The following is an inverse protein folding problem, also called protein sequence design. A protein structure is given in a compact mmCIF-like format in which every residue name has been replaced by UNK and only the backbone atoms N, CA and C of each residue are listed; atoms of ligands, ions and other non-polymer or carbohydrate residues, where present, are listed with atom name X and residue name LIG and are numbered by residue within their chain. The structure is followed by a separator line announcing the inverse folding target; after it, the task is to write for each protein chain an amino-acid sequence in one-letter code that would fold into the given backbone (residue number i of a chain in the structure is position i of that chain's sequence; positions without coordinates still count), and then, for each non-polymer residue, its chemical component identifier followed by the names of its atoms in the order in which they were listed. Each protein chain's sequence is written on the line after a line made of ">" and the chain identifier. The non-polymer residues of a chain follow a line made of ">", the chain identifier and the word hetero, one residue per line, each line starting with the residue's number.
data_IF_842027677638
#
_entry.id   IF_842027677638
#
_cell.length_a   1.000
_cell.length_b   1.000
_cell.length_c   1.000
_cell.angle_alpha   90.00
_cell.angle_beta   90.00
_cell.angle_gamma   90.00
#
_symmetry.space_group_name_H-M   'P 1'
#
loop_
_entity.id
_entity.type
_entity.pdbx_description
1 polymer ?
#
# COMPACT_ATOMS: atom_id res chain seq x y z
N UNK A 1 -17.28 -37.11 5.20
CA UNK A 1 -15.80 -37.31 5.54
C UNK A 1 -15.51 -36.05 4.84
N UNK A 2 -15.10 -35.06 5.88
CA UNK A 2 -14.89 -33.80 5.14
C UNK A 2 -13.62 -33.98 5.16
N UNK A 3 -13.19 -32.97 4.03
CA UNK A 3 -11.84 -32.90 2.83
C UNK A 3 -11.06 -31.90 3.63
N UNK A 4 -9.88 -32.99 4.28
CA UNK A 4 -9.14 -31.56 4.47
C UNK A 4 -8.07 -31.10 4.51
N UNK A 5 -8.28 -30.59 3.21
CA UNK A 5 -7.70 -30.13 2.31
C UNK A 5 -8.46 -28.75 2.05
N UNK A 6 -10.04 -28.63 1.84
CA UNK A 6 -10.93 -27.78 2.13
C UNK A 6 -11.01 -27.37 3.10
N UNK A 7 -10.94 -27.64 4.70
CA UNK A 7 -10.79 -27.71 5.89
C UNK A 7 -9.97 -26.12 6.01
N UNK A 8 -9.00 -26.62 6.13
CA UNK A 8 -7.34 -25.89 5.69
C UNK A 8 -7.63 -24.70 4.82
N UNK A 9 -8.15 -24.70 3.29
CA UNK A 9 -8.80 -23.72 2.94
C UNK A 9 -9.53 -22.12 3.60
N UNK A 10 -10.55 -22.89 3.79
CA UNK A 10 -11.64 -22.25 4.51
C UNK A 10 -11.41 -21.65 5.70
N UNK A 11 -10.27 -22.45 6.54
CA UNK A 11 -9.73 -21.73 7.83
C UNK A 11 -8.87 -20.73 6.92
N UNK A 12 -7.78 -20.85 6.29
CA UNK A 12 -6.98 -19.56 5.67
C UNK A 12 -7.73 -18.22 5.24
N UNK A 13 -8.82 -18.92 4.07
CA UNK A 13 -9.69 -17.92 3.71
C UNK A 13 -10.12 -16.56 4.61
N UNK A 14 -10.94 -17.38 5.66
CA UNK A 14 -11.73 -16.74 6.44
C UNK A 14 -10.85 -16.08 7.72
N UNK A 15 -9.39 -16.32 8.40
CA UNK A 15 -8.62 -15.74 8.82
C UNK A 15 -8.13 -14.31 8.05
N UNK A 16 -7.92 -14.86 6.50
CA UNK A 16 -7.91 -13.20 5.62
C UNK A 16 -8.98 -12.21 5.19
N UNK A 17 -9.79 -13.14 5.14
CA UNK A 17 -11.56 -12.21 5.08
C UNK A 17 -11.61 -11.49 6.39
N UNK A 18 -11.49 -11.83 6.95
CA UNK A 18 -11.74 -11.05 8.91
C UNK A 18 -10.82 -10.07 9.02
N UNK A 19 -9.43 -10.30 8.74
CA UNK A 19 -8.60 -9.23 8.81
C UNK A 19 -8.83 -7.94 7.44
N UNK A 20 -9.13 -8.15 6.06
CA UNK A 20 -9.27 -7.58 5.32
C UNK A 20 -11.15 -6.88 6.05
N UNK A 21 -11.77 -7.39 6.04
CA UNK A 21 -13.08 -6.81 6.90
C UNK A 21 -12.98 -6.25 8.00
N UNK A 22 -12.18 -6.44 9.22
CA UNK A 22 -11.54 -5.57 10.03
C UNK A 22 -10.97 -4.18 9.44
N UNK A 23 -9.98 -4.46 8.58
CA UNK A 23 -9.68 -3.36 7.88
C UNK A 23 -10.31 -1.84 7.57
N UNK A 24 -11.20 -2.29 6.62
CA UNK A 24 -12.16 -1.66 5.52
C UNK A 24 -13.13 -1.07 7.10
N UNK A 25 -13.47 -1.71 7.83
CA UNK A 25 -14.69 -1.46 8.77
C UNK A 25 -13.78 -0.04 10.00
N UNK A 26 -12.39 -0.72 9.87
CA UNK A 26 -11.49 0.37 11.00
C UNK A 26 -11.53 1.61 10.16
N UNK A 27 -11.08 1.70 8.74
CA UNK A 27 -11.02 2.37 8.00
C UNK A 27 -11.93 3.70 7.33
N UNK A 28 -13.20 2.41 7.92
CA UNK A 28 -14.42 3.68 6.95
C UNK A 28 -14.95 4.63 7.59
N UNK A 29 -14.51 5.18 8.83
CA UNK A 29 -14.77 6.37 9.45
C UNK A 29 -13.77 7.27 9.58
N UNK A 30 -12.30 6.86 8.40
CA UNK A 30 -11.57 7.47 8.70
C UNK A 30 -11.78 8.21 7.40
N UNK A 31 -11.28 9.84 6.97
CA UNK A 31 -11.18 10.87 5.89
C UNK A 31 -10.38 10.94 5.65
N UNK A 32 -9.87 11.35 4.29
CA UNK A 32 -8.78 11.74 3.47
C UNK A 32 -7.56 12.42 4.10
N UNK A 33 -7.70 13.24 5.00
CA UNK A 33 -7.27 13.36 6.13
C UNK A 33 -5.76 12.14 6.60
N UNK A 34 -4.55 12.96 6.78
CA UNK A 34 -3.53 12.05 7.31
C UNK A 34 -4.29 11.88 8.81
N UNK A 35 -3.47 10.06 9.06
CA UNK A 35 -4.04 9.53 10.18
C UNK A 35 -3.41 8.65 10.43
N UNK A 36 -3.64 7.77 11.46
CA UNK A 36 -2.66 6.66 12.34
C UNK A 36 -2.67 5.50 11.58
N UNK A 37 -3.76 5.35 10.56
CA UNK A 37 -3.79 4.30 9.26
C UNK A 37 -3.14 4.43 8.21
N UNK A 38 -2.49 5.34 8.14
CA UNK A 38 -1.75 5.67 6.62
C UNK A 38 -0.36 4.97 6.60
N UNK A 39 0.31 4.35 7.52
CA UNK A 39 1.82 3.39 7.16
C UNK A 39 1.02 2.37 6.50
N UNK A 40 -0.49 1.54 7.01
CA UNK A 40 -0.87 0.52 6.44
C UNK A 40 -1.43 0.31 5.38
N UNK A 41 -2.20 1.83 4.87
CA UNK A 41 -2.21 2.59 3.24
C UNK A 41 -1.06 2.38 2.41
N UNK A 42 -0.33 2.85 2.79
CA UNK A 42 1.10 2.88 1.98
C UNK A 42 1.30 1.67 1.94
N UNK A 43 1.28 0.50 2.66
CA UNK A 43 1.71 -0.73 2.81
C UNK A 43 0.49 -1.48 1.80
N UNK A 44 -0.14 -1.11 1.50
CA UNK A 44 -0.86 -1.93 0.92
C UNK A 44 -1.21 -0.92 -0.90
N UNK A 45 -0.73 0.19 -0.79
CA UNK A 45 -0.67 0.74 -2.33
C UNK A 45 0.35 0.04 -2.88
N UNK A 46 1.57 -0.30 -1.78
CA UNK A 46 2.73 -1.22 -2.42
C UNK A 46 3.03 -2.40 -2.82
N UNK A 47 1.99 -2.99 -1.99
CA UNK A 47 1.93 -4.21 -2.24
C UNK A 47 0.57 -4.55 -3.71
N UNK A 48 -0.23 -3.35 -3.95
CA UNK A 48 -1.04 -3.58 -5.04
C UNK A 48 -0.40 -3.30 -6.64
N UNK A 49 0.51 -2.13 -6.27
CA UNK A 49 1.54 -2.06 -7.01
C UNK A 49 2.69 -3.26 -7.68
N UNK A 50 2.96 -4.11 -6.66
CA UNK A 50 4.06 -5.05 -6.31
C UNK A 50 3.45 -6.17 -7.53
N UNK A 51 1.90 -6.57 -7.05
CA UNK A 51 1.30 -7.19 -7.69
C UNK A 51 1.04 -6.73 -9.03
N UNK A 52 0.92 -5.78 -9.21
CA UNK A 52 0.38 -5.06 -10.80
C UNK A 52 1.56 -5.32 -11.85
N UNK A 53 3.08 -4.79 -11.30
CA UNK A 53 4.09 -5.17 -11.57
C UNK A 53 4.65 -6.66 -11.87
N UNK A 54 4.01 -7.40 -10.77
CA UNK A 54 4.26 -8.73 -11.17
C UNK A 54 3.78 -9.45 -12.59
N UNK A 55 2.17 -9.41 -12.59
CA UNK A 55 1.25 -9.51 -13.39
C UNK A 55 0.91 -8.71 -15.01
N UNK A 56 1.54 -7.58 -14.86
CA UNK A 56 1.51 -6.63 -15.79
C UNK A 56 3.06 -5.97 -16.53
N UNK A 57 4.10 -6.64 -15.98
CA UNK A 57 5.63 -6.80 -16.39
C UNK A 57 5.62 -5.46 -15.50
N UNK A 58 6.71 -4.94 -14.84
CA UNK A 58 7.29 -3.15 -14.73
C UNK A 58 6.91 -2.14 -15.84
N UNK A 59 6.25 -1.20 -15.21
CA UNK A 59 5.93 -0.13 -16.02
C UNK A 59 7.32 0.73 -16.05
N UNK A 60 7.32 0.85 -17.53
CA UNK A 60 8.82 1.36 -18.02
C UNK A 60 8.15 2.78 -18.44
N UNK A 61 8.17 3.74 -16.92
CA UNK A 61 8.22 5.21 -17.00
C UNK A 61 6.70 5.57 -16.76
N UNK A 62 6.41 5.91 -15.54
CA UNK A 62 6.12 7.71 -14.86
C UNK A 62 6.97 8.03 -13.76
N UNK A 63 8.02 8.48 -13.75
CA UNK A 63 8.68 9.04 -12.56
C UNK A 63 8.26 10.51 -12.84
N UNK A 64 6.72 10.89 -12.06
CA UNK A 64 6.05 12.13 -12.00
C UNK A 64 5.29 11.93 -11.30
N UNK A 65 4.92 12.75 -10.14
CA UNK A 65 6.32 13.46 -9.38
C UNK A 65 6.57 13.17 -7.35
N UNK A 66 7.77 12.84 -7.30
CA UNK A 66 8.10 13.64 -6.52
C UNK A 66 10.04 13.51 -6.52
N UNK A 67 10.67 14.50 -6.55
CA UNK A 67 12.05 14.82 -6.92
C UNK A 67 12.78 15.19 -8.36
N UNK A 68 12.55 16.71 -8.26
CA UNK A 68 13.78 17.62 -9.23
C UNK A 68 13.27 18.54 -9.69
N UNK A 69 13.21 19.73 -8.65
CA UNK A 69 13.90 20.93 -8.76
C UNK A 69 14.20 21.64 -7.39
N UNK A 70 15.61 21.59 -6.63
CA UNK A 70 17.15 22.45 -7.53
C UNK A 70 17.76 21.44 -6.53
N UNK A 71 19.04 21.09 -7.42
CA UNK A 71 20.47 21.53 -6.53
C UNK A 71 21.05 21.98 -7.55
N UNK A 72 22.27 22.00 -7.17
CA UNK A 72 23.51 23.14 -5.85
C UNK A 72 23.95 24.39 -6.06
N UNK A 73 23.98 25.27 -4.87
CA UNK A 73 25.34 25.89 -4.99
C UNK A 73 25.72 27.22 -5.34
N UNK A 74 26.57 28.27 -5.57
CA UNK A 74 26.82 28.53 -3.84
C UNK A 74 26.90 30.24 -3.27
N UNK A 75 27.01 30.66 -2.18
CA UNK A 75 27.86 32.25 -1.52
C UNK A 75 26.99 33.07 -1.31
N UNK A 76 26.86 33.08 0.10
CA UNK A 76 26.97 35.23 0.32
C UNK A 76 25.81 35.60 1.00
N UNK A 77 25.60 36.12 1.89
CA UNK A 77 25.96 37.23 3.07
C UNK A 77 24.17 37.57 2.55
N UNK A 78 24.68 37.85 4.98
CA UNK A 78 23.15 38.45 5.57
C UNK A 78 23.08 40.23 4.54
N UNK A 79 21.81 40.78 4.98
CA UNK A 79 22.00 41.73 6.01
C UNK A 79 20.89 41.28 7.51
#
# INVERSE_FOLDING_TARGET
>A
MMNSKSDKLVRRTTMVATATASYFLLTADYGPEPNALDPIKNAILSAENSVKDFIFGPKKGTQENETKKSAPGPGEKHP
#
